data_IF_639642420597
#
_entry.id   IF_639642420597
#
_cell.length_a   1.000
_cell.length_b   1.000
_cell.length_c   1.000
_cell.angle_alpha   90.00
_cell.angle_beta   90.00
_cell.angle_gamma   90.00
#
_symmetry.space_group_name_H-M   'P 1'
#
loop_
_entity.id
_entity.type
_entity.pdbx_description
1 polymer ?
#
# COMPACT_ATOMS: atom_id res chain seq x y z
N UNK A 1 -76.52 34.51 -18.12
CA UNK A 1 -75.24 34.97 -18.02
C UNK A 1 -73.94 35.64 -17.13
N UNK A 2 -72.76 34.82 -17.30
CA UNK A 2 -71.78 35.12 -16.88
C UNK A 2 -70.65 33.82 -16.69
N UNK A 3 -69.74 34.03 -17.66
CA UNK A 3 -68.47 33.46 -17.30
C UNK A 3 -67.82 33.65 -16.38
N UNK A 4 -67.18 32.25 -15.93
CA UNK A 4 -65.56 32.43 -15.52
C UNK A 4 -64.95 31.04 -15.43
N UNK A 5 -63.81 30.68 -16.37
CA UNK A 5 -62.63 30.64 -16.03
C UNK A 5 -62.27 29.11 -14.99
N UNK A 6 -62.07 27.82 -15.88
CA UNK A 6 -60.98 27.07 -15.53
C UNK A 6 -59.32 27.44 -15.25
N UNK A 7 -59.15 27.40 -13.94
CA UNK A 7 -57.72 27.24 -13.64
C UNK A 7 -57.12 26.28 -13.86
N UNK A 8 -56.72 25.04 -14.48
CA UNK A 8 -55.77 24.01 -14.30
C UNK A 8 -54.38 24.24 -14.31
N UNK A 9 -54.07 23.36 -12.32
CA UNK A 9 -52.98 23.48 -11.93
C UNK A 9 -52.31 22.30 -12.50
N UNK A 10 -51.82 22.35 -13.52
CA UNK A 10 -50.04 21.53 -14.09
C UNK A 10 -49.14 21.24 -12.88
N UNK A 11 -49.42 20.78 -11.87
CA UNK A 11 -48.26 20.15 -10.95
C UNK A 11 -46.77 19.63 -11.66
N UNK A 12 -46.19 20.04 -12.37
CA UNK A 12 -44.53 19.39 -12.67
C UNK A 12 -43.94 18.93 -11.47
N UNK A 13 -44.28 17.67 -11.11
CA UNK A 13 -43.25 17.06 -10.75
C UNK A 13 -41.69 16.67 -11.33
N UNK A 14 -41.18 17.95 -11.14
CA UNK A 14 -39.45 17.83 -10.98
C UNK A 14 -38.85 16.67 -10.30
N UNK A 15 -38.71 15.55 -10.61
CA UNK A 15 -37.94 14.41 -10.30
C UNK A 15 -36.49 14.83 -10.13
N UNK A 16 -36.38 15.08 -9.14
CA UNK A 16 -34.85 15.41 -8.90
C UNK A 16 -33.74 14.33 -8.60
N UNK A 17 -33.18 14.10 -10.20
CA UNK A 17 -32.43 12.88 -10.65
C UNK A 17 -31.41 13.38 -9.19
N UNK A 18 -30.65 13.01 -8.22
CA UNK A 18 -29.74 12.73 -7.32
C UNK A 18 -28.75 11.87 -8.03
N UNK A 19 -27.68 12.60 -8.75
CA UNK A 19 -26.40 11.43 -8.78
C UNK A 19 -25.88 10.96 -8.08
N UNK A 20 -25.85 9.96 -7.89
CA UNK A 20 -25.16 9.08 -7.25
C UNK A 20 -23.75 8.29 -7.60
N UNK A 21 -22.81 9.55 -7.01
CA UNK A 21 -21.13 9.42 -7.41
C UNK A 21 -21.03 8.34 -6.34
N UNK A 22 -20.51 7.20 -6.93
CA UNK A 22 -19.92 6.26 -6.56
C UNK A 22 -18.70 6.64 -5.36
N UNK A 23 -18.92 5.99 -3.96
CA UNK A 23 -17.74 5.98 -2.59
C UNK A 23 -16.12 6.48 -3.66
N UNK A 24 -15.84 7.29 -3.00
CA UNK A 24 -14.23 7.69 -3.20
C UNK A 24 -13.06 6.33 -2.87
N UNK A 25 -12.20 5.39 -3.67
CA UNK A 25 -11.80 4.55 -2.84
C UNK A 25 -11.05 4.65 -1.75
N UNK A 26 -11.01 4.33 -0.57
CA UNK A 26 -10.71 4.15 0.87
C UNK A 26 -8.77 4.64 0.33
N UNK A 27 -8.48 3.74 -0.52
CA UNK A 27 -6.68 4.21 -0.72
C UNK A 27 -6.78 4.50 -2.35
N UNK A 28 -5.73 4.72 -2.91
CA UNK A 28 -5.02 5.03 -3.62
C UNK A 28 -3.33 4.94 -4.06
N UNK A 29 -2.97 4.09 -5.11
CA UNK A 29 -1.46 4.12 -5.13
C UNK A 29 -1.21 4.81 -6.82
N UNK A 30 -0.40 5.65 -6.96
CA UNK A 30 0.39 6.03 -8.28
C UNK A 30 1.78 5.36 -8.30
N UNK A 31 1.95 5.20 -9.70
CA UNK A 31 3.48 4.38 -10.00
C UNK A 31 3.97 5.06 -11.03
N UNK A 32 5.18 5.26 -11.64
CA UNK A 32 5.29 5.96 -12.88
C UNK A 32 5.35 5.08 -14.28
N UNK A 33 5.72 3.53 -13.71
CA UNK A 33 5.71 2.63 -14.61
C UNK A 33 4.55 1.65 -14.72
N UNK A 34 3.59 1.35 -16.26
CA UNK A 34 2.93 0.94 -16.34
C UNK A 34 2.97 -0.74 -16.45
N UNK A 35 3.76 -1.32 -16.23
CA UNK A 35 4.21 -2.95 -15.78
C UNK A 35 4.13 -2.84 -13.94
N UNK A 36 3.95 -1.99 -13.21
CA UNK A 36 3.90 -1.68 -11.95
C UNK A 36 2.02 -1.78 -11.47
N UNK A 37 1.45 -2.92 -11.34
CA UNK A 37 0.13 -2.90 -10.58
C UNK A 37 -0.05 -3.19 -9.26
N UNK A 38 -0.69 -2.60 -8.26
CA UNK A 38 -1.35 -2.15 -7.27
C UNK A 38 -2.87 -2.87 -6.96
N UNK A 39 -2.74 -3.30 -5.62
CA UNK A 39 -4.53 -3.78 -5.50
C UNK A 39 -4.08 -3.20 -4.14
N UNK A 40 -5.48 -3.18 -3.95
CA UNK A 40 -5.71 -2.92 -2.05
C UNK A 40 -7.29 -4.14 -1.63
N UNK A 41 -6.77 -5.14 -0.81
CA UNK A 41 -7.74 -5.68 -0.10
C UNK A 41 -7.71 -5.70 1.43
N UNK A 42 -8.75 -5.93 2.05
CA UNK A 42 -8.86 -5.77 4.08
C UNK A 42 -9.48 -7.32 3.95
N UNK A 43 -9.02 -7.55 5.33
CA UNK A 43 -9.27 -9.01 5.88
C UNK A 43 -9.30 -7.87 7.53
N UNK A 44 -10.41 -8.36 8.17
CA UNK A 44 -10.45 -7.75 9.44
C UNK A 44 -10.23 -6.13 9.89
N UNK A 45 -8.90 -6.09 10.89
CA UNK A 45 -8.11 -4.81 10.76
C UNK A 45 -6.99 -4.57 9.71
N UNK A 46 -6.89 -5.51 8.86
CA UNK A 46 -5.69 -5.48 8.18
C UNK A 46 -5.86 -5.39 6.95
N UNK A 47 -5.23 -4.06 6.25
CA UNK A 47 -4.83 -3.81 4.68
C UNK A 47 -4.08 -4.45 4.20
N UNK A 48 -4.36 -5.49 3.12
CA UNK A 48 -3.09 -5.88 2.24
C UNK A 48 -2.75 -4.70 1.22
N UNK A 49 -1.75 -4.53 0.62
CA UNK A 49 -1.26 -3.94 -0.23
C UNK A 49 -0.32 -5.17 -1.25
N UNK A 50 -0.71 -5.66 -2.61
CA UNK A 50 -0.19 -6.28 -3.47
C UNK A 50 0.52 -5.63 -4.40
N UNK A 51 1.85 -5.73 -4.43
CA UNK A 51 2.58 -4.96 -6.02
C UNK A 51 3.37 -6.02 -6.41
N UNK A 52 3.03 -5.69 -7.62
CA UNK A 52 3.24 -6.87 -8.77
C UNK A 52 4.28 -6.19 -9.71
N UNK A 53 5.16 -6.33 -9.95
CA UNK A 53 6.20 -5.75 -10.79
C UNK A 53 6.97 -6.30 -11.91
N UNK A 54 6.71 -6.67 -13.19
CA UNK A 54 7.23 -7.73 -14.27
C UNK A 54 8.63 -7.44 -14.40
N UNK A 55 9.21 -5.09 -14.41
CA UNK A 55 10.17 -4.97 -14.21
C UNK A 55 11.11 -5.26 -13.22
N UNK A 56 10.90 -5.81 -12.42
CA UNK A 56 11.43 -5.42 -10.72
C UNK A 56 12.28 -4.85 -10.31
N UNK A 57 11.82 -3.25 -10.91
CA UNK A 57 12.19 -2.17 -10.33
C UNK A 57 11.21 -1.36 -10.34
N UNK A 58 10.90 -0.60 -9.28
CA UNK A 58 10.29 0.26 -9.51
C UNK A 58 9.76 1.58 -7.68
N UNK A 59 8.50 2.56 -8.21
CA UNK A 59 8.39 2.94 -7.41
C UNK A 59 6.90 3.36 -7.23
N UNK A 60 6.28 3.51 -6.20
CA UNK A 60 5.30 3.77 -6.33
C UNK A 60 4.66 4.67 -4.62
N UNK A 61 4.02 5.60 -4.61
CA UNK A 61 3.62 6.32 -3.58
C UNK A 61 2.08 5.44 -3.15
N UNK A 62 1.28 5.62 -2.22
CA UNK A 62 0.24 4.96 -1.34
C UNK A 62 -0.49 6.00 -0.39
N UNK A 63 -1.69 6.15 -0.76
CA UNK A 63 -2.36 7.21 0.18
C UNK A 63 -3.54 6.75 0.33
N UNK A 64 -3.75 7.25 1.78
CA UNK A 64 -5.50 6.61 2.38
C UNK A 64 -6.51 8.38 1.97
N UNK A 65 -7.54 7.97 1.88
CA UNK A 65 -8.36 9.01 1.18
C UNK A 65 -9.41 8.83 2.38
N UNK A 66 -9.18 8.49 3.64
CA UNK A 66 -10.11 8.09 4.94
C UNK A 66 -9.33 8.05 5.88
N UNK A 67 -10.31 8.79 7.36
CA UNK A 67 -9.47 9.52 8.01
C UNK A 67 -7.97 8.78 9.18
N UNK A 68 -7.85 7.64 9.00
CA UNK A 68 -6.82 6.77 9.83
C UNK A 68 -6.50 5.11 9.08
N UNK A 69 -5.25 4.95 8.94
CA UNK A 69 -4.91 3.46 8.55
C UNK A 69 -5.88 2.32 9.14
N UNK A 70 -6.30 1.40 8.43
CA UNK A 70 -6.29 0.04 9.21
C UNK A 70 -5.30 0.21 10.55
N UNK A 71 -5.37 -0.84 11.10
CA UNK A 71 -4.85 -1.37 12.70
C UNK A 71 -3.55 -1.87 12.49
N UNK A 72 -3.17 -2.59 10.82
CA UNK A 72 -2.09 -3.27 10.18
C UNK A 72 -2.07 -3.17 8.80
N UNK A 73 -1.00 -3.39 8.47
CA UNK A 73 -0.75 -2.55 6.79
C UNK A 73 0.34 -4.21 7.01
N UNK A 74 0.20 -4.75 5.74
CA UNK A 74 0.81 -5.67 5.27
C UNK A 74 1.28 -5.56 3.48
N UNK A 75 2.27 -5.16 2.97
CA UNK A 75 2.89 -4.84 2.14
C UNK A 75 3.53 -6.60 1.10
N UNK A 76 2.88 -6.91 0.33
CA UNK A 76 3.00 -8.11 -0.13
C UNK A 76 3.66 -7.84 -1.71
N UNK A 77 4.90 -8.07 -1.97
CA UNK A 77 5.57 -8.08 -3.06
C UNK A 77 5.69 -9.25 -3.54
N UNK A 78 5.36 -9.21 -4.77
CA UNK A 78 4.88 -10.24 -5.88
C UNK A 78 6.44 -10.26 -6.72
N UNK A 79 7.94 -10.72 -5.88
CA UNK A 79 9.02 -10.63 -6.69
C UNK A 79 9.68 -11.63 -6.17
N UNK A 80 10.62 -11.68 -7.38
CA UNK A 80 11.49 -13.22 -6.90
C UNK A 80 12.69 -12.78 -5.91
N UNK A 81 13.04 -12.02 -5.88
CA UNK A 81 13.85 -11.50 -4.62
C UNK A 81 13.83 -10.30 -4.28
N UNK A 82 14.38 -9.61 -3.23
CA UNK A 82 14.58 -8.25 -2.59
C UNK A 82 15.78 -7.86 -2.22
N UNK A 83 16.39 -7.25 -3.50
CA UNK A 83 17.97 -6.95 -3.45
C UNK A 83 17.96 -5.34 -2.85
N UNK A 84 16.61 -4.72 -2.93
CA UNK A 84 16.91 -3.35 -1.63
C UNK A 84 15.10 -2.80 -1.77
N UNK A 85 14.71 -2.50 -0.50
CA UNK A 85 13.42 -2.13 -0.35
C UNK A 85 13.50 -0.88 0.66
N UNK A 86 12.98 0.37 0.23
CA UNK A 86 12.88 1.13 0.67
C UNK A 86 11.02 1.70 0.72
N UNK A 87 11.61 1.94 2.28
CA UNK A 87 9.47 2.50 3.07
C UNK A 87 10.01 3.96 3.20
N UNK A 88 9.16 4.83 2.89
CA UNK A 88 9.59 6.03 2.61
C UNK A 88 8.58 6.79 3.51
N UNK A 89 8.07 7.80 4.66
CA UNK A 89 6.97 8.32 5.07
C UNK A 89 7.33 9.72 5.63
N UNK A 90 6.90 10.86 5.71
CA UNK A 90 7.80 12.15 6.46
C UNK A 90 8.91 12.17 6.08
N UNK A 91 9.82 11.75 7.19
CA UNK A 91 11.00 12.34 7.11
C UNK A 91 11.69 11.46 7.50
N UNK A 92 11.31 9.97 7.56
CA UNK A 92 11.73 8.81 7.71
C UNK A 92 11.82 8.46 6.55
N UNK A 93 12.99 7.05 6.78
CA UNK A 93 12.68 6.13 5.42
C UNK A 93 13.39 4.98 6.21
N UNK A 94 12.95 3.90 5.92
CA UNK A 94 13.51 2.39 6.28
C UNK A 94 13.70 1.62 4.98
N UNK A 95 15.03 1.06 5.15
CA UNK A 95 15.61 0.37 4.17
C UNK A 95 15.84 -1.12 4.27
N UNK A 96 15.21 -2.30 3.71
CA UNK A 96 15.37 -3.74 3.83
C UNK A 96 16.26 -4.11 2.75
N UNK A 97 16.77 -5.14 2.75
CA UNK A 97 17.20 -6.33 1.64
C UNK A 97 17.50 -7.52 2.50
N UNK A 98 17.70 -8.25 1.74
CA UNK A 98 16.70 -9.99 1.87
C UNK A 98 18.17 -10.54 0.93
N UNK A 99 19.40 -11.07 1.71
CA UNK A 99 19.81 -11.84 0.97
C UNK A 99 20.02 -13.18 0.10
N UNK A 100 20.59 -13.40 -1.24
CA UNK A 100 19.61 -14.13 -2.08
C UNK A 100 21.07 -15.36 -2.30
N UNK A 101 21.58 -15.46 -0.75
CA UNK A 101 22.40 -17.01 -0.31
C UNK A 101 21.55 -17.47 0.57
N UNK A 102 22.32 -18.54 0.58
CA UNK A 102 22.03 -19.97 1.69
C UNK A 102 21.55 -19.57 2.64
N UNK A 103 22.26 -18.76 3.53
CA UNK A 103 21.21 -18.20 5.39
C UNK A 103 20.33 -17.30 4.93
N UNK A 104 19.77 -16.85 3.95
CA UNK A 104 19.03 -15.68 3.44
C UNK A 104 18.69 -14.68 4.83
N UNK A 105 20.05 -13.96 4.65
CA UNK A 105 20.24 -12.89 5.93
C UNK A 105 19.61 -11.58 5.57
N UNK A 106 18.90 -11.02 6.57
CA UNK A 106 18.02 -9.79 6.16
C UNK A 106 18.95 -8.74 6.95
N UNK A 107 18.76 -7.50 6.23
CA UNK A 107 19.15 -6.38 7.25
C UNK A 107 18.20 -5.52 7.06
N UNK A 108 18.04 -4.95 7.83
CA UNK A 108 17.41 -3.36 7.71
C UNK A 108 18.05 -2.51 8.44
N UNK A 109 17.79 -0.27 7.81
CA UNK A 109 17.96 -0.05 8.20
C UNK A 109 17.17 1.41 8.52
N UNK A 110 17.23 2.38 9.65
CA UNK A 110 16.14 3.18 9.30
C UNK A 110 17.39 4.91 9.28
N UNK A 111 17.01 5.28 8.53
CA UNK A 111 17.21 6.76 8.20
C UNK A 111 16.25 7.70 8.15
N UNK A 112 16.65 8.73 9.69
CA UNK A 112 15.67 9.99 9.43
C UNK A 112 16.45 11.25 9.06
N UNK A 113 15.93 12.54 9.35
CA UNK A 113 16.17 13.32 8.17
C UNK A 113 17.46 14.14 9.67
N UNK A 114 18.65 14.71 8.99
CA UNK A 114 19.82 15.04 9.48
C UNK A 114 20.44 14.04 10.16
N UNK A 115 20.00 12.72 10.50
CA UNK A 115 20.57 11.39 11.43
C UNK A 115 21.45 10.48 9.97
N UNK A 116 22.89 10.06 10.15
CA UNK A 116 23.16 8.81 9.80
C UNK A 116 22.22 7.55 9.58
N UNK A 117 22.37 6.73 8.37
CA UNK A 117 21.46 5.59 8.69
C UNK A 117 22.24 4.77 9.52
N UNK A 118 21.46 4.21 10.45
CA UNK A 118 21.02 3.36 11.49
C UNK A 118 20.70 1.54 11.46
N UNK A 119 21.50 0.49 12.13
CA UNK A 119 20.66 -0.94 11.61
C UNK A 119 19.96 -0.89 12.56
N UNK A 120 18.27 -1.50 12.42
CA UNK A 120 17.76 -2.03 13.33
C UNK A 120 17.70 -3.17 13.90
N UNK A 121 16.90 -3.40 14.84
CA UNK A 121 16.71 -4.49 15.26
C UNK A 121 15.16 -4.70 15.59
N UNK A 122 14.74 -6.08 15.65
CA UNK A 122 13.45 -6.58 15.80
C UNK A 122 12.64 -5.77 17.02
N UNK A 123 13.36 -5.24 17.54
CA UNK A 123 12.21 -4.81 18.95
C UNK A 123 12.14 -3.11 18.34
N UNK A 124 12.84 -2.27 17.26
CA UNK A 124 12.56 -1.30 17.36
C UNK A 124 10.74 -0.91 16.49
N UNK A 125 10.70 0.28 16.66
CA UNK A 125 8.87 0.54 16.12
C UNK A 125 9.36 0.71 14.37
N UNK A 126 10.78 0.87 13.98
CA UNK A 126 11.06 1.04 12.56
C UNK A 126 11.23 -0.19 11.92
N UNK A 127 11.08 -1.10 12.69
CA UNK A 127 11.50 -2.97 12.53
C UNK A 127 10.03 -3.34 11.50
N UNK A 128 10.25 -3.47 10.06
CA UNK A 128 9.09 -4.06 8.83
C UNK A 128 9.32 -5.62 9.46
N UNK A 129 8.54 -6.14 10.03
CA UNK A 129 8.66 -7.93 10.15
C UNK A 129 8.52 -8.26 8.81
N UNK A 130 9.53 -9.31 8.66
CA UNK A 130 9.11 -9.89 7.11
C UNK A 130 9.10 -11.01 7.07
N UNK A 131 8.17 -11.55 5.95
CA UNK A 131 8.04 -13.08 6.08
C UNK A 131 8.23 -13.19 4.58
N UNK A 132 8.66 -14.44 4.18
CA UNK A 132 8.33 -15.23 2.15
C UNK A 132 7.68 -16.01 2.67
N UNK A 133 6.71 -15.88 1.74
CA UNK A 133 5.45 -16.87 2.01
C UNK A 133 5.10 -17.57 0.68
N UNK A 134 5.07 -18.75 0.47
CA UNK A 134 4.56 -19.06 -1.09
C UNK A 134 2.95 -18.74 -1.14
N UNK A 135 2.37 -19.44 -2.71
CA UNK A 135 1.22 -19.14 -2.76
C UNK A 135 0.05 -19.92 -1.64
N UNK A 136 0.80 -20.87 -1.71
CA UNK A 136 0.12 -22.07 -0.03
C UNK A 136 0.22 -21.68 1.03
N UNK A 137 1.36 -20.45 1.27
CA UNK A 137 1.08 -20.20 3.14
C UNK A 137 1.94 -20.76 3.58
N UNK A 138 2.89 -21.43 3.24
CA UNK A 138 4.33 -22.02 3.38
C UNK A 138 5.38 -20.76 3.79
N UNK A 139 6.72 -21.10 4.29
CA UNK A 139 7.52 -20.13 3.93
C UNK A 139 8.12 -20.66 2.53
N UNK A 140 8.64 -19.48 2.15
CA UNK A 140 9.26 -19.46 0.76
C UNK A 140 10.86 -19.23 1.00
N UNK A 141 11.18 -19.45 -0.18
CA UNK A 141 12.64 -19.19 -0.40
C UNK A 141 13.29 -18.43 -1.89
N UNK A 142 13.89 -17.70 -1.61
CA UNK A 142 14.65 -16.39 -2.55
C UNK A 142 15.67 -17.70 -3.45
N UNK A 143 15.61 -17.88 -4.93
CA UNK A 143 14.45 -16.91 -5.78
C UNK A 143 13.24 -17.72 -5.49
N UNK A 144 12.53 -16.80 -5.11
CA UNK A 144 10.60 -16.98 -4.93
C UNK A 144 10.22 -17.40 -6.23
N UNK A 145 9.18 -18.53 -6.86
CA UNK A 145 8.67 -18.81 -8.15
C UNK A 145 7.23 -18.42 -7.87
N UNK A 146 6.95 -17.96 -6.98
CA UNK A 146 5.54 -17.90 -6.54
C UNK A 146 5.66 -17.48 -5.55
N UNK A 147 4.21 -17.05 -4.97
CA UNK A 147 3.74 -16.34 -3.32
C UNK A 147 4.25 -14.87 -3.55
N UNK A 148 4.58 -14.49 -2.32
CA UNK A 148 5.04 -12.89 -2.02
C UNK A 148 6.15 -12.53 -0.81
N UNK A 149 6.44 -11.96 -0.56
CA UNK A 149 7.97 -10.88 0.24
C UNK A 149 6.90 -10.11 1.17
N UNK A 150 6.31 -10.29 2.50
CA UNK A 150 5.21 -9.86 3.07
C UNK A 150 5.94 -8.95 4.16
N UNK A 151 5.96 -7.53 3.89
CA UNK A 151 6.23 -6.86 5.26
C UNK A 151 5.60 -5.98 5.76
N UNK A 152 4.91 -6.18 7.13
CA UNK A 152 4.12 -5.13 7.89
C UNK A 152 5.06 -3.94 8.03
N UNK A 153 4.63 -2.84 7.45
CA UNK A 153 4.42 -1.67 8.03
C UNK A 153 5.20 -1.05 9.09
N UNK A 154 5.91 -0.35 9.14
CA UNK A 154 7.18 0.28 10.32
C UNK A 154 5.65 0.50 11.46
N UNK A 155 5.64 0.37 12.99
CA UNK A 155 4.62 0.73 14.06
C UNK A 155 5.20 1.92 13.91
N UNK A 156 5.69 3.08 14.20
CA UNK A 156 5.97 4.70 13.59
C UNK A 156 5.46 5.19 12.94
N UNK A 157 5.12 4.26 11.47
CA UNK A 157 4.16 5.25 10.62
C UNK A 157 2.82 5.10 11.18
N UNK A 158 2.49 3.87 11.31
CA UNK A 158 1.05 4.08 12.02
C UNK A 158 0.35 4.71 13.12
N UNK A 159 1.57 4.85 14.12
CA UNK A 159 1.53 5.96 15.39
C UNK A 159 1.23 7.32 14.92
N UNK A 160 2.06 7.63 13.83
CA UNK A 160 1.85 8.71 13.25
C UNK A 160 0.91 9.33 12.38
N UNK A 161 0.15 7.84 12.21
CA UNK A 161 -0.74 7.94 11.15
C UNK A 161 -0.75 8.77 9.75
N UNK A 162 1.11 8.87 9.18
CA UNK A 162 0.88 9.25 8.22
C UNK A 162 0.49 9.41 6.93
N UNK A 163 -0.47 10.13 6.43
CA UNK A 163 -1.47 9.75 5.28
C UNK A 163 -1.12 9.16 3.98
N UNK A 164 0.36 9.54 3.64
CA UNK A 164 0.90 8.48 2.72
C UNK A 164 2.42 7.94 2.96
N UNK A 165 2.54 7.16 2.02
CA UNK A 165 3.99 6.75 1.79
C UNK A 165 4.50 6.23 0.44
N UNK A 166 5.61 5.91 0.15
CA UNK A 166 6.70 5.90 -1.02
C UNK A 166 7.08 4.43 -0.76
N UNK A 167 6.99 3.46 -1.12
CA UNK A 167 7.93 2.30 -1.55
C UNK A 167 8.82 2.54 -2.80
N UNK A 168 9.90 2.00 -2.54
CA UNK A 168 11.01 1.91 -3.98
C UNK A 168 11.32 0.40 -3.55
N UNK A 169 12.12 -0.32 -4.56
CA UNK A 169 12.34 -1.43 -4.75
C UNK A 169 13.40 -2.06 -6.30
N UNK A 170 13.86 -3.18 -5.84
CA UNK A 170 14.93 -3.79 -6.70
C UNK A 170 14.83 -5.36 -6.33
N UNK A 171 15.00 -5.67 -7.56
CA UNK A 171 14.65 -7.67 -7.35
C UNK A 171 16.24 -7.77 -8.05
N UNK A 172 17.04 -8.61 -7.56
CA UNK A 172 18.14 -9.47 -7.57
C UNK A 172 17.73 -10.05 -9.44
N UNK A 173 16.75 -10.40 -9.62
CA UNK A 173 16.28 -11.61 -10.49
C UNK A 173 16.12 -10.65 -11.77
N UNK A 174 15.87 -9.90 -11.85
CA UNK A 174 15.59 -8.94 -13.07
C UNK A 174 15.59 -8.99 -14.52
#
# INVERSE_FOLDING_TARGET
MKYLLLLSCILSFCAACTAVFPPSSPYSAASQKEDIVISFSEAGNTLFIDVTSVSGVGTAEIQRNIDSWPQDIVLRMHLNGLEQFEFMYADTAVTLAISSQQDQYMQQSVRQINHAAEPLNPTSDFWMQTEIVNDDGTPGTIPLTNGSINMHVPQDFLDKNSASFTVSWIDFFR
#
